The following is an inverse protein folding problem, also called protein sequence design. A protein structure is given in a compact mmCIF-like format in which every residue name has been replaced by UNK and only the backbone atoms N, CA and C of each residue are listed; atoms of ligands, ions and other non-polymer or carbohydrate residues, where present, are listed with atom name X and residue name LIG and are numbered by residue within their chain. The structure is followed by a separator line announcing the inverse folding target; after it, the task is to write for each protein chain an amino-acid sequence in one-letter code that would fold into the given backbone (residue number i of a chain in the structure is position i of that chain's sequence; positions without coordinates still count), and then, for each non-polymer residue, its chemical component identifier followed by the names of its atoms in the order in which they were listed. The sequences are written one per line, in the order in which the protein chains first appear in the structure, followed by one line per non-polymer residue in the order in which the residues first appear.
data_IF_569104940268
#
_entry.id   IF_569104940268
#
_cell.length_a   1.000
_cell.length_b   1.000
_cell.length_c   1.000
_cell.angle_alpha   90.00
_cell.angle_beta   90.00
_cell.angle_gamma   90.00
#
_symmetry.space_group_name_H-M   'P 1'
#
loop_
_entity.id
_entity.type
_entity.pdbx_description
1 polymer ?
#
# COMPACT_ATOMS: atom_id res chain seq x y z
N UNK A 1 -14.29 -11.57 -25.07
CA UNK A 1 -13.12 -11.83 -25.71
C UNK A 1 -12.36 -11.11 -24.42
N UNK A 2 -11.47 -12.02 -23.94
CA UNK A 2 -10.71 -11.61 -22.48
C UNK A 2 -9.63 -10.53 -23.47
N UNK A 3 -9.01 -9.24 -22.14
CA UNK A 3 -8.50 -8.19 -23.01
C UNK A 3 -6.97 -8.44 -22.69
N UNK A 4 -6.62 -10.36 -21.78
CA UNK A 4 -5.63 -10.05 -21.97
C UNK A 4 -5.24 -11.41 -23.35
N UNK A 5 -4.09 -11.33 -23.92
CA UNK A 5 -3.51 -11.81 -25.05
C UNK A 5 -1.75 -12.57 -24.61
N UNK A 6 -1.50 -13.15 -24.89
CA UNK A 6 0.43 -13.66 -25.03
C UNK A 6 1.03 -12.90 -25.09
N UNK A 7 0.59 -11.65 -26.33
CA UNK A 7 1.56 -10.68 -26.35
C UNK A 7 1.58 -9.98 -25.41
N UNK A 8 1.24 -10.38 -24.36
CA UNK A 8 1.13 -9.54 -22.91
C UNK A 8 1.83 -10.13 -22.23
N UNK A 9 2.13 -11.21 -22.58
CA UNK A 9 3.72 -11.57 -21.14
C UNK A 9 4.48 -11.20 -21.12
N UNK A 10 4.96 -10.64 -19.95
CA UNK A 10 6.34 -10.41 -19.25
C UNK A 10 5.94 -9.42 -18.13
N UNK A 11 7.18 -8.89 -17.33
CA UNK A 11 7.57 -7.58 -16.46
C UNK A 11 6.71 -6.15 -17.20
N UNK A 12 5.82 -5.84 -15.59
CA UNK A 12 5.09 -5.02 -15.48
C UNK A 12 5.69 -4.18 -14.50
N UNK A 13 5.59 -2.83 -14.40
CA UNK A 13 5.81 -1.94 -13.17
C UNK A 13 5.24 -1.02 -13.03
N UNK A 14 4.71 -0.65 -11.58
CA UNK A 14 3.23 0.34 -11.30
C UNK A 14 3.88 1.30 -11.48
N UNK A 15 2.71 2.41 -12.21
CA UNK A 15 3.12 3.38 -12.20
C UNK A 15 2.69 4.35 -11.00
N UNK A 16 3.65 5.02 -10.36
CA UNK A 16 2.98 5.91 -8.73
C UNK A 16 1.91 6.90 -9.37
N UNK A 17 2.13 7.72 -10.15
CA UNK A 17 1.43 8.62 -10.24
C UNK A 17 -0.13 8.26 -10.22
N UNK A 18 -0.55 6.90 -11.06
CA UNK A 18 -1.42 6.85 -11.53
C UNK A 18 -1.62 5.11 -11.33
N UNK A 19 -1.09 4.64 -9.55
CA UNK A 19 -1.68 3.76 -8.94
C UNK A 19 -2.09 4.60 -7.42
N UNK A 20 -3.47 3.84 -6.91
CA UNK A 20 -3.43 4.35 -5.58
C UNK A 20 -4.02 2.99 -4.60
N UNK A 21 -3.66 2.78 -3.61
CA UNK A 21 -4.56 2.17 -2.55
C UNK A 21 -4.75 2.64 -1.70
N UNK A 22 -6.29 2.91 -1.47
CA UNK A 22 -7.53 3.46 -1.36
C UNK A 22 -7.76 2.64 0.45
N UNK A 23 -8.15 3.51 1.56
CA UNK A 23 -9.22 2.49 2.43
C UNK A 23 -10.10 3.62 2.84
N UNK A 24 -10.97 3.01 3.81
CA UNK A 24 -12.38 2.97 3.96
C UNK A 24 -12.43 2.61 5.32
N UNK A 25 -12.56 3.20 6.96
CA UNK A 25 -13.02 2.54 8.10
C UNK A 25 -14.79 3.46 8.23
N UNK A 26 -15.51 2.67 9.08
CA UNK A 26 -16.34 3.61 9.90
C UNK A 26 -16.16 3.83 11.11
N UNK A 27 -16.50 5.56 11.40
CA UNK A 27 -16.37 5.91 12.59
C UNK A 27 -17.83 6.28 12.98
N UNK A 28 -17.90 6.08 14.49
CA UNK A 28 -18.65 6.01 15.43
C UNK A 28 -19.70 4.80 14.95
N UNK A 29 -19.37 4.22 13.98
CA UNK A 29 -20.60 3.26 12.94
C UNK A 29 -21.22 4.00 12.36
N UNK A 30 -21.47 5.05 12.09
CA UNK A 30 -22.28 5.95 11.41
C UNK A 30 -21.79 6.68 10.14
N UNK A 31 -20.79 7.10 10.10
CA UNK A 31 -19.71 7.92 9.22
C UNK A 31 -18.98 6.87 8.40
N UNK A 32 -18.43 7.05 7.45
CA UNK A 32 -17.03 6.99 6.79
C UNK A 32 -16.04 7.83 7.00
N UNK A 33 -14.75 7.16 7.58
CA UNK A 33 -13.58 7.73 7.33
C UNK A 33 -12.60 7.29 6.13
N UNK A 34 -12.56 8.08 5.22
CA UNK A 34 -11.62 7.74 3.64
C UNK A 34 -10.04 7.98 3.62
N UNK A 35 -9.15 7.11 3.50
CA UNK A 35 -7.79 7.39 3.74
C UNK A 35 -7.21 6.98 1.99
N UNK A 36 -5.87 7.09 1.83
CA UNK A 36 -4.87 6.50 1.06
C UNK A 36 -3.46 6.03 1.33
N UNK A 37 -2.87 5.31 1.04
CA UNK A 37 -1.79 5.32 0.46
C UNK A 37 -1.21 6.06 -0.61
N UNK A 38 -0.33 7.05 -0.87
CA UNK A 38 -0.17 7.63 -2.08
C UNK A 38 1.29 7.20 -2.77
N UNK A 39 2.07 6.78 -1.99
CA UNK A 39 3.20 6.28 -2.69
C UNK A 39 3.43 4.92 -2.40
N UNK A 40 3.14 4.11 -3.72
CA UNK A 40 2.76 2.86 -4.38
C UNK A 40 3.92 2.60 -5.09
N UNK A 41 4.70 1.72 -4.65
CA UNK A 41 5.47 0.87 -5.70
C UNK A 41 5.16 -0.59 -6.06
N UNK A 42 5.35 -1.49 -7.27
CA UNK A 42 4.98 -2.48 -6.74
C UNK A 42 5.53 -2.89 -8.62
N UNK A 43 5.66 -4.20 -8.85
CA UNK A 43 5.84 -5.02 -9.98
C UNK A 43 5.36 -6.24 -10.08
N UNK A 44 4.57 -6.51 -11.49
CA UNK A 44 4.12 -8.15 -11.66
C UNK A 44 4.48 -9.04 -12.81
N UNK A 45 5.05 -9.89 -12.85
CA UNK A 45 5.10 -11.00 -13.87
C UNK A 45 3.47 -11.27 -14.71
N UNK A 46 3.36 -10.89 -15.79
CA UNK A 46 1.94 -11.37 -16.40
C UNK A 46 2.45 -12.94 -17.76
N UNK A 47 1.44 -13.89 -16.84
CA UNK A 47 1.38 -14.59 -18.09
C UNK A 47 -0.13 -15.14 -18.14
N UNK A 48 -0.58 -14.81 -20.03
CA UNK A 48 -1.95 -15.01 -19.65
C UNK A 48 -2.13 -16.06 -20.42
N UNK A 49 -1.73 -17.33 -20.72
CA UNK A 49 -1.73 -18.33 -20.87
C UNK A 49 -1.51 -19.46 -19.79
N UNK A 50 -1.17 -19.18 -18.85
CA UNK A 50 -1.13 -20.03 -17.66
C UNK A 50 -1.30 -18.69 -16.22
N UNK A 51 -1.94 -17.99 -16.20
CA UNK A 51 -2.51 -17.07 -14.75
C UNK A 51 -1.64 -17.45 -13.60
N UNK A 52 -1.74 -18.43 -13.03
CA UNK A 52 -1.21 -19.47 -11.90
C UNK A 52 0.33 -19.01 -11.74
N UNK A 53 0.72 -18.64 -13.33
CA UNK A 53 2.61 -18.27 -13.14
C UNK A 53 2.53 -16.91 -13.01
N UNK A 54 1.66 -16.25 -13.04
CA UNK A 54 1.92 -14.52 -12.79
C UNK A 54 2.16 -14.54 -11.47
N UNK A 55 2.88 -13.15 -11.04
CA UNK A 55 3.66 -13.08 -9.52
C UNK A 55 3.04 -11.47 -9.72
N UNK A 56 3.05 -10.95 -8.28
CA UNK A 56 2.83 -9.45 -7.78
C UNK A 56 3.15 -9.49 -6.71
N UNK A 57 4.46 -8.20 -6.94
CA UNK A 57 4.82 -7.93 -5.66
C UNK A 57 4.32 -5.86 -5.26
N UNK A 58 3.75 -5.57 -4.37
CA UNK A 58 3.36 -4.56 -3.90
C UNK A 58 3.95 -3.85 -2.39
N UNK A 59 4.78 -2.61 -2.73
CA UNK A 59 4.95 -2.13 -1.46
C UNK A 59 4.59 -0.70 -1.12
N UNK A 60 3.64 -0.64 -0.22
CA UNK A 60 3.01 0.75 0.24
C UNK A 60 4.50 1.50 1.57
N UNK A 61 4.39 2.66 1.06
CA UNK A 61 5.32 3.94 2.12
C UNK A 61 4.23 4.26 3.13
N UNK A 62 4.25 3.95 4.51
CA UNK A 62 3.09 4.03 5.38
C UNK A 62 3.71 5.44 5.74
N UNK A 63 4.44 6.28 5.61
CA UNK A 63 4.50 7.65 5.59
C UNK A 63 3.64 8.45 4.53
N UNK A 64 3.35 7.54 3.78
CA UNK A 64 2.42 8.48 2.64
C UNK A 64 0.79 8.21 3.03
N UNK A 65 0.32 7.53 4.03
CA UNK A 65 -1.12 8.07 4.50
C UNK A 65 -1.67 9.18 4.57
N UNK A 66 -2.99 9.45 3.85
CA UNK A 66 -3.77 10.65 3.93
C UNK A 66 -4.51 10.04 4.05
N UNK A 67 -5.43 10.96 5.14
CA UNK A 67 -6.90 10.89 5.42
C UNK A 67 -7.63 12.34 5.44
N UNK A 68 -6.65 13.19 4.98
CA UNK A 68 -7.21 14.61 4.55
C UNK A 68 -7.52 15.32 5.98
N UNK A 69 -6.37 14.76 7.06
CA UNK A 69 -6.73 15.07 8.52
C UNK A 69 -4.83 14.91 9.38
N UNK A 70 -4.24 15.83 8.84
CA UNK A 70 -2.58 16.02 9.46
C UNK A 70 -2.75 15.28 10.87
N UNK A 71 -3.32 15.32 11.71
CA UNK A 71 -3.57 15.06 13.67
C UNK A 71 -3.92 13.41 13.08
N UNK A 72 -4.50 12.79 12.17
CA UNK A 72 -4.98 11.87 12.47
C UNK A 72 -3.94 11.16 11.45
N UNK A 73 -3.56 11.43 10.61
CA UNK A 73 -2.17 10.87 9.81
C UNK A 73 -1.10 10.75 10.84
N UNK A 74 -0.51 11.94 11.45
CA UNK A 74 0.27 11.57 12.73
C UNK A 74 0.17 10.64 13.67
N UNK A 75 -1.16 10.77 14.02
CA UNK A 75 -1.50 9.49 15.05
C UNK A 75 -1.50 8.03 14.01
N UNK A 76 -1.79 7.78 12.88
CA UNK A 76 -1.71 6.74 12.28
C UNK A 76 -0.31 6.46 12.00
N UNK A 77 0.68 7.30 12.19
CA UNK A 77 2.09 6.90 11.69
C UNK A 77 2.74 6.55 13.35
N UNK A 78 2.42 6.82 14.35
CA UNK A 78 2.79 6.77 15.27
C UNK A 78 3.06 5.11 15.80
N UNK A 79 3.80 4.78 16.53
CA UNK A 79 4.23 3.56 17.23
C UNK A 79 2.65 3.28 17.94
N UNK A 80 1.78 3.73 18.65
CA UNK A 80 0.17 3.23 18.67
C UNK A 80 -0.93 2.95 17.72
N UNK A 81 -0.16 2.80 16.42
CA UNK A 81 -0.72 2.27 15.07
C UNK A 81 -0.05 1.18 13.83
N UNK A 82 0.66 2.21 12.96
CA UNK A 82 1.49 1.31 12.10
C UNK A 82 3.17 1.75 12.50
N UNK A 83 3.44 2.22 13.15
CA UNK A 83 4.80 2.55 13.93
C UNK A 83 5.95 2.75 12.76
N UNK A 84 5.84 3.57 11.72
CA UNK A 84 6.24 3.96 10.84
C UNK A 84 7.54 4.37 10.95
N UNK A 85 8.35 4.11 12.12
CA UNK A 85 9.72 4.33 12.35
C UNK A 85 10.54 2.67 12.33
N UNK A 86 9.82 2.13 12.76
CA UNK A 86 10.34 0.59 12.89
C UNK A 86 9.54 -0.22 11.45
N UNK A 87 8.20 0.45 10.86
CA UNK A 87 8.28 -0.44 9.89
C UNK A 87 7.49 0.90 8.62
N UNK A 88 8.27 0.76 7.92
CA UNK A 88 8.13 1.77 6.99
C UNK A 88 7.14 1.80 6.01
N UNK A 89 6.92 0.39 5.70
CA UNK A 89 6.35 -0.58 4.34
C UNK A 89 5.53 -1.16 4.85
N UNK A 90 4.54 -1.37 4.30
CA UNK A 90 3.12 -2.30 3.89
C UNK A 90 3.52 -3.69 2.54
N UNK A 91 4.01 -4.67 3.17
CA UNK A 91 4.16 -5.31 1.93
C UNK A 91 3.06 -6.45 1.16
N UNK A 92 3.02 -6.62 0.00
CA UNK A 92 2.21 -8.09 -1.01
C UNK A 92 3.01 -8.36 -1.22
N UNK A 93 2.62 -10.20 -1.09
CA UNK A 93 3.51 -10.62 -1.87
C UNK A 93 2.66 -11.57 -2.34
N UNK A 94 2.21 -12.13 -3.61
CA UNK A 94 1.55 -13.15 -3.95
C UNK A 94 1.88 -14.72 -3.95
N UNK A 95 1.26 -15.55 -3.63
CA UNK A 95 1.52 -16.54 -3.74
C UNK A 95 0.82 -17.78 -4.66
N UNK A 96 -0.55 -16.99 -5.39
CA UNK A 96 -0.78 -17.81 -6.37
C UNK A 96 -2.07 -16.74 -7.20
N UNK A 97 -2.09 -16.63 -8.69
CA UNK A 97 -3.27 -16.10 -9.30
C UNK A 97 -4.05 -16.57 -10.14
N UNK A 98 -5.54 -16.60 -9.43
CA UNK A 98 -6.33 -17.54 -10.37
C UNK A 98 -7.13 -16.65 -11.42
N UNK A 99 -7.62 -16.76 -12.76
CA UNK A 99 -8.62 -16.36 -13.17
C UNK A 99 -10.05 -17.03 -12.89
N UNK A 100 -10.80 -16.11 -12.21
CA UNK A 100 -11.98 -16.92 -11.87
C UNK A 100 -13.56 -16.46 -12.80
N UNK A 101 -13.54 -15.07 -13.68
CA UNK A 101 -14.41 -14.34 -14.01
C UNK A 101 -13.83 -13.80 -15.33
N UNK A 102 -14.39 -14.23 -16.39
CA UNK A 102 -13.08 -13.13 -17.85
C UNK A 102 -12.89 -12.04 -17.30
N UNK A 103 -11.27 -11.26 -16.99
CA UNK A 103 -10.76 -10.41 -17.06
C UNK A 103 -10.38 -9.82 -15.25
N UNK A 104 -11.06 -11.62 -14.73
CA UNK A 104 -10.92 -10.78 -13.22
C UNK A 104 -10.37 -12.08 -12.18
N UNK A 105 -9.33 -11.76 -11.81
CA UNK A 105 -8.35 -12.54 -11.27
C UNK A 105 -8.98 -12.85 -9.54
N UNK A 106 -8.68 -13.73 -9.09
CA UNK A 106 -7.96 -13.68 -7.54
C UNK A 106 -6.78 -14.06 -7.26
N UNK A 107 -6.09 -12.95 -6.67
CA UNK A 107 -4.62 -12.88 -6.10
C UNK A 107 -4.67 -12.96 -4.92
N UNK A 108 -4.24 -14.45 -4.66
CA UNK A 108 -4.14 -14.72 -2.90
C UNK A 108 -2.26 -14.18 -2.92
N UNK A 109 -1.89 -13.72 -1.72
CA UNK A 109 -0.31 -13.47 -1.38
C UNK A 109 -0.79 -13.12 0.11
N UNK A 110 0.37 -12.79 0.99
CA UNK A 110 1.14 -12.88 1.99
C UNK A 110 1.25 -10.88 2.06
N UNK A 111 0.13 -10.51 2.49
CA UNK A 111 0.19 -9.37 3.41
C UNK A 111 0.56 -8.94 4.61
N UNK A 112 2.15 -8.53 4.57
CA UNK A 112 2.62 -8.41 5.83
C UNK A 112 2.35 -6.58 6.46
N UNK A 113 2.07 -5.99 7.57
CA UNK A 113 1.83 -5.12 8.23
C UNK A 113 2.51 -4.62 9.73
N UNK A 114 3.52 -3.64 10.01
CA UNK A 114 4.40 -3.91 10.83
C UNK A 114 5.19 -5.79 10.99
N UNK A 115 4.93 -6.10 11.96
CA UNK A 115 5.37 -7.96 12.40
C UNK A 115 4.59 -8.51 12.21
N UNK A 116 3.29 -8.50 11.31
CA UNK A 116 2.50 -9.70 11.20
C UNK A 116 2.24 -9.43 10.18
N UNK A 117 2.46 -11.00 9.50
CA UNK A 117 1.92 -11.57 8.01
C UNK A 117 0.33 -12.13 8.15
N UNK A 118 -0.26 -12.12 7.40
CA UNK A 118 -1.50 -13.02 6.98
C UNK A 118 -1.61 -12.91 5.72
N UNK A 119 -2.10 -14.33 5.23
CA UNK A 119 -2.40 -14.93 3.75
C UNK A 119 -4.21 -14.00 3.76
N UNK A 120 -4.52 -12.94 2.33
CA UNK A 120 -5.53 -12.46 2.19
C UNK A 120 -5.51 -12.46 0.63
N UNK A 121 -7.12 -12.77 0.10
CA UNK A 121 -7.03 -12.88 -1.09
C UNK A 121 -7.50 -11.67 -1.81
N UNK A 122 -7.41 -11.34 -2.88
CA UNK A 122 -7.45 -10.12 -3.51
C UNK A 122 -8.44 -9.94 -4.69
N UNK A 123 -9.64 -9.95 -5.28
CA UNK A 123 -10.42 -10.00 -6.17
C UNK A 123 -9.81 -8.17 -7.39
N UNK A 124 -9.39 -8.67 -8.10
CA UNK A 124 -8.77 -8.11 -8.82
C UNK A 124 -9.36 -8.06 -10.52
N UNK A 125 -10.37 -7.14 -11.23
CA UNK A 125 -10.47 -7.04 -12.36
C UNK A 125 -8.99 -6.13 -13.42
N UNK A 126 -9.25 -6.29 -14.53
CA UNK A 126 -8.46 -5.86 -15.06
C UNK A 126 -9.34 -5.07 -16.12
N UNK A 127 -9.20 -3.32 -16.31
CA UNK A 127 -10.10 -2.86 -16.54
C UNK A 127 -10.33 -2.55 -18.23
N UNK A 128 -8.89 -2.90 -18.98
CA UNK A 128 -8.24 -2.30 -20.16
C UNK A 128 -7.14 -2.04 -20.04
N UNK A 129 -6.45 -2.47 -21.40
CA UNK A 129 -4.84 -3.09 -21.69
C UNK A 129 -5.04 -1.36 -23.47
N UNK A 130 -4.07 -0.59 -23.09
CA UNK A 130 -3.84 0.44 -24.11
C UNK A 130 -2.54 1.16 -24.26
N UNK A 131 -1.89 1.63 -25.77
CA UNK A 131 -0.59 2.21 -25.64
C UNK A 131 -0.88 3.18 -25.31
N UNK A 132 0.28 4.27 -24.17
CA UNK A 132 -0.19 5.60 -24.10
C UNK A 132 0.44 6.41 -24.82
N UNK A 133 0.47 7.64 -25.11
CA UNK A 133 0.77 8.79 -25.89
C UNK A 133 2.45 8.73 -26.51
N UNK A 134 3.08 8.04 -25.06
CA UNK A 134 4.54 8.09 -25.69
C UNK A 134 4.94 6.36 -25.90
N UNK A 135 4.14 5.41 -25.85
CA UNK A 135 4.29 4.24 -26.86
C UNK A 135 4.38 3.22 -25.99
N UNK A 136 4.27 3.17 -24.84
CA UNK A 136 4.47 2.41 -23.53
C UNK A 136 2.89 1.43 -23.69
N UNK A 137 2.82 0.31 -23.71
CA UNK A 137 1.83 -0.98 -23.18
C UNK A 137 1.58 -0.64 -21.57
N UNK A 138 -0.11 0.15 -21.25
CA UNK A 138 -0.31 -0.09 -19.85
C UNK A 138 -1.51 -0.39 -19.87
N UNK A 139 -1.42 -1.01 -18.82
CA UNK A 139 -2.91 -1.96 -18.03
C UNK A 139 -3.71 -1.64 -16.86
N UNK A 140 -4.81 -1.10 -16.87
CA UNK A 140 -5.17 -0.82 -15.89
C UNK A 140 -5.96 -1.96 -14.94
N UNK A 141 -6.23 -1.67 -13.54
CA UNK A 141 -6.73 -3.00 -12.74
C UNK A 141 -7.37 -2.01 -11.63
N UNK A 142 -8.47 -2.62 -10.90
CA UNK A 142 -9.37 -2.55 -9.99
C UNK A 142 -9.72 -3.13 -9.23
N UNK A 143 -10.08 -3.01 -8.07
CA UNK A 143 -10.72 -4.11 -6.86
C UNK A 143 -10.80 -3.62 -5.29
N UNK A 144 -11.24 -4.34 -4.96
CA UNK A 144 -12.21 -4.09 -3.28
C UNK A 144 -11.99 -5.62 -2.93
N UNK A 145 -11.46 -5.00 -1.50
CA UNK A 145 -11.02 -6.30 -0.12
C UNK A 145 -11.59 -5.93 1.14
N UNK A 146 -12.24 -6.53 1.65
CA UNK A 146 -12.28 -6.30 3.06
C UNK A 146 -10.68 -6.86 3.76
N UNK A 147 -10.81 -6.69 4.94
CA UNK A 147 -9.64 -6.76 5.81
C UNK A 147 -9.86 -6.93 7.51
N UNK A 148 -9.79 -7.53 8.41
CA UNK A 148 -9.91 -6.89 9.72
C UNK A 148 -8.68 -6.31 10.32
N UNK A 149 -8.16 -5.41 10.50
CA UNK A 149 -7.49 -4.70 11.28
C UNK A 149 -6.75 -5.24 12.24
N UNK A 150 -7.63 -5.84 13.13
CA UNK A 150 -6.96 -7.04 14.75
C UNK A 150 -6.56 -7.91 14.32
N UNK A 151 -6.46 -8.86 13.11
CA UNK A 151 -5.74 -9.70 12.29
C UNK A 151 -4.02 -9.35 12.34
N UNK A 152 -3.55 -8.19 12.27
CA UNK A 152 -2.64 -7.59 12.10
C UNK A 152 -2.35 -6.65 13.44
N UNK A 153 -2.66 -6.80 14.49
CA UNK A 153 -2.01 -6.66 15.74
C UNK A 153 -2.98 -4.66 15.94
N UNK A 154 -3.43 -4.32 14.95
CA UNK A 154 -4.10 -3.04 15.37
C UNK A 154 -5.12 -3.16 16.39
N UNK A 155 -4.97 -2.86 17.25
CA UNK A 155 -5.69 -3.05 18.62
C UNK A 155 -6.71 -1.62 18.58
N UNK A 156 -5.93 -0.13 18.70
CA UNK A 156 -6.17 0.87 19.12
C UNK A 156 -7.49 1.03 18.60
N UNK A 157 -8.37 1.08 19.85
CA UNK A 157 -9.80 2.31 19.90
C UNK A 157 -10.22 2.61 21.07
N UNK A 158 -11.64 3.04 20.95
CA UNK A 158 -12.33 4.20 21.88
C UNK A 158 -13.66 3.40 21.95
N UNK A 159 -14.40 2.82 23.48
CA UNK A 159 -15.47 2.42 23.53
C UNK A 159 -16.46 3.53 23.49
N UNK A 160 -17.52 3.33 22.66
CA UNK A 160 -18.94 4.15 22.98
C UNK A 160 -19.40 3.58 24.42
N UNK A 161 -20.35 5.28 24.67
CA UNK A 161 -21.54 4.81 25.82
C UNK A 161 -22.69 4.26 24.78
N UNK A 162 -22.67 4.11 23.55
CA UNK A 162 -24.18 3.64 22.94
C UNK A 162 -23.68 1.97 23.05
N UNK A 163 -22.73 1.69 22.95
CA UNK A 163 -22.00 0.40 23.16
C UNK A 163 -21.50 0.42 21.28
N UNK A 164 -20.46 -0.53 21.08
CA UNK A 164 -19.65 -0.84 19.95
C UNK A 164 -18.12 0.65 19.98
N UNK A 165 -17.52 0.68 19.35
CA UNK A 165 -16.17 1.43 19.16
C UNK A 165 -16.15 2.33 18.15
N UNK A 166 -15.42 3.45 18.34
CA UNK A 166 -15.10 4.47 17.54
C UNK A 166 -14.84 3.95 15.94
N UNK A 167 -13.89 3.28 15.68
CA UNK A 167 -12.94 2.42 14.52
C UNK A 167 -12.99 1.10 14.26
N UNK A 168 -14.18 0.94 13.47
CA UNK A 168 -14.43 -0.23 12.80
C UNK A 168 -13.33 -1.43 12.50
N UNK A 169 -13.47 -2.37 13.10
CA UNK A 169 -12.27 -3.26 12.88
C UNK A 169 -12.03 -4.17 11.33
N UNK A 170 -13.34 -3.59 10.82
CA UNK A 170 -13.01 -4.13 9.46
C UNK A 170 -12.79 -2.88 8.35
N UNK A 171 -11.78 -2.65 7.74
CA UNK A 171 -11.54 -2.04 7.01
C UNK A 171 -11.84 -2.47 5.59
N UNK A 172 -12.05 -1.32 4.62
CA UNK A 172 -12.59 -2.17 3.02
C UNK A 172 -11.50 -1.26 2.38
N UNK A 173 -10.68 -2.33 1.61
CA UNK A 173 -9.35 -1.62 0.53
C UNK A 173 -10.23 -1.29 -0.68
N UNK A 174 -9.87 -0.25 -1.30
CA UNK A 174 -9.68 0.14 -2.76
C UNK A 174 -8.62 0.06 -3.21
N UNK A 175 -8.33 -0.74 -4.49
CA UNK A 175 -7.29 -1.16 -5.15
C UNK A 175 -7.59 -0.03 -7.10
N UNK A 176 -6.93 1.61 -7.40
CA UNK A 176 -6.87 1.67 -8.47
C UNK A 176 -5.19 1.47 -8.78
N UNK A 177 -5.18 0.62 -9.85
CA UNK A 177 -3.60 0.30 -10.11
C UNK A 177 -3.59 1.13 -11.64
N UNK A 178 -2.65 1.72 -12.03
CA UNK A 178 -1.99 1.42 -13.47
C UNK A 178 -0.65 0.51 -13.37
N UNK A 179 -0.14 -0.49 -14.47
CA UNK A 179 1.31 -0.89 -14.74
C UNK A 179 1.37 -0.39 -16.18
N UNK A 180 3.02 -0.36 -16.22
CA UNK A 180 3.37 -0.14 -17.66
C UNK A 180 3.97 -1.23 -17.90
N UNK A 181 4.28 -1.93 -19.01
CA UNK A 181 5.09 -2.93 -19.30
C UNK A 181 6.42 -2.73 -19.47
N UNK A 182 7.50 -3.34 -18.91
CA UNK A 182 8.70 -3.16 -18.78
C UNK A 182 9.21 -3.78 -20.00
N UNK A 183 9.53 -3.05 -21.48
CA UNK A 183 10.76 -3.94 -22.37
C UNK A 183 11.57 -4.68 -22.11
N UNK A 184 11.33 -6.04 -21.50
CA UNK A 184 12.34 -6.66 -21.15
C UNK A 184 13.38 -6.69 -22.67
N UNK A 185 15.10 -6.59 -22.16
CA UNK A 185 16.45 -6.48 -23.13
C UNK A 185 15.97 -8.06 -23.85
N UNK A 186 14.99 -8.21 -24.39
CA UNK A 186 14.94 -9.75 -25.48
C UNK A 186 14.50 -8.87 -26.80
N UNK A 187 15.25 -8.30 -27.60
CA UNK A 187 15.18 -7.94 -28.87
C UNK A 187 16.49 -7.53 -29.46
N UNK A 188 17.09 -7.54 -29.09
CA UNK A 188 18.76 -6.97 -29.28
C UNK A 188 19.75 -7.59 -29.83
N UNK A 189 19.99 -8.81 -30.75
CA UNK A 189 20.13 -9.88 -30.64
C UNK A 189 19.63 -11.17 -32.01
N UNK A 190 19.81 -10.46 -32.92
CA UNK A 190 19.66 -11.14 -34.33
C UNK A 190 18.94 -10.45 -35.47
N UNK A 191 19.56 -9.69 -36.41
CA UNK A 191 20.44 -10.28 -37.57
C UNK A 191 21.77 -9.07 -38.05
N UNK A 192 23.04 -8.94 -37.56
CA UNK A 192 23.41 -8.41 -38.61
C UNK A 192 23.98 -9.09 -38.70
N UNK A 193 24.37 -9.76 -40.53
CA UNK A 193 25.11 -10.64 -41.23
C UNK A 193 24.90 -9.41 -42.57
N UNK A 194 25.87 -9.12 -42.98
CA UNK A 194 26.38 -8.52 -43.96
C UNK A 194 26.84 -9.85 -45.49
N UNK A 195 26.77 -9.36 -45.93
CA UNK A 195 27.29 -9.97 -47.10
C UNK A 195 28.10 -11.08 -46.99
N UNK A 196 28.34 -12.35 -47.50
CA UNK A 196 29.11 -12.97 -48.14
C UNK A 196 28.97 -14.20 -49.13
N UNK A 197 28.86 -13.61 -50.52
CA UNK A 197 29.54 -14.58 -51.52
C UNK A 197 29.80 -16.38 -51.10
N UNK A 198 29.38 -16.82 -52.03
CA UNK A 198 29.09 -18.14 -53.04
C UNK A 198 30.63 -18.86 -52.64
N UNK A 199 30.31 -20.32 -52.16
CA UNK A 199 31.00 -21.31 -53.06
C UNK A 199 30.47 -22.60 -52.49
N UNK A 200 30.37 -23.01 -54.00
CA UNK A 200 30.09 -24.70 -54.17
C UNK A 200 30.70 -25.61 -53.69
N UNK A 201 30.65 -26.61 -53.31
CA UNK A 201 31.80 -28.00 -53.36
C UNK A 201 31.22 -28.79 -52.29
N UNK A 202 30.56 -30.23 -52.25
CA UNK A 202 30.63 -31.07 -51.29
C UNK A 202 31.25 -31.98 -51.94
N UNK A 203 32.36 -32.98 -51.36
CA UNK A 203 32.42 -33.98 -51.24
C UNK A 203 33.05 -34.85 -50.07
N UNK A 204 32.16 -35.73 -49.58
CA UNK A 204 32.71 -37.27 -49.40
C UNK A 204 33.49 -37.74 -48.03
N UNK A 205 32.93 -38.72 -47.55
CA UNK A 205 33.18 -39.27 -46.04
C UNK A 205 34.94 -40.06 -46.42
N UNK A 206 35.48 -40.38 -45.70
CA UNK A 206 35.70 -41.55 -44.40
C UNK A 206 36.44 -41.90 -43.34
N UNK A 207 36.21 -42.97 -42.06
CA UNK A 207 37.54 -42.71 -40.85
C UNK A 207 37.22 -42.93 -40.13
N UNK A 208 36.74 -44.16 -39.48
CA UNK A 208 36.43 -44.48 -37.90
C UNK A 208 37.93 -44.70 -37.32
N UNK A 209 37.71 -44.35 -35.78
CA UNK A 209 38.10 -45.05 -34.62
C UNK A 209 37.93 -44.78 -33.29
N UNK A 210 37.23 -45.57 -32.65
CA UNK A 210 37.55 -46.36 -31.28
C UNK A 210 38.86 -46.07 -30.68
N UNK A 211 38.88 -45.97 -29.43
CA UNK A 211 38.52 -46.29 -27.70
C UNK A 211 39.18 -46.29 -26.82
N UNK A 212 38.38 -46.71 -25.36
CA UNK A 212 39.33 -46.71 -24.53
C UNK A 212 40.16 -45.89 -23.79
N UNK A 213 40.04 -45.64 -22.10
CA UNK A 213 39.94 -46.48 -21.13
C UNK A 213 40.08 -45.35 -20.07
N UNK A 214 40.53 -45.06 -18.63
CA UNK A 214 39.95 -46.28 -18.18
C UNK A 214 39.45 -45.50 -16.16
N UNK A 215 38.98 -46.42 -15.37
CA UNK A 215 39.61 -46.43 -14.18
C UNK A 215 39.89 -44.86 -13.47
N UNK A 216 38.61 -45.17 -12.23
CA UNK A 216 38.53 -45.80 -11.04
C UNK A 216 39.45 -45.40 -9.59
N UNK A 217 39.26 -45.84 -8.56
CA UNK A 217 39.54 -45.65 -7.00
C UNK A 217 39.33 -44.17 -6.26
N UNK A 218 38.19 -44.34 -5.20
CA UNK A 218 38.20 -44.75 -4.27
C UNK A 218 39.30 -44.13 -2.74
N UNK A 219 38.91 -44.23 -1.82
CA UNK A 219 39.16 -44.19 -0.33
C UNK A 219 39.21 -42.74 0.13
N UNK A 220 38.33 -42.98 1.06
CA UNK A 220 38.74 -43.63 2.36
C UNK A 220 39.53 -42.50 3.13
N UNK A 221 39.80 -42.21 5.10
CA UNK A 221 38.88 -42.75 5.89
C UNK A 221 39.14 -41.57 6.88
N UNK A 222 38.15 -41.54 8.31
CA UNK A 222 38.69 -41.60 9.56
C UNK A 222 39.48 -40.63 10.16
N UNK A 223 38.72 -39.42 10.76
CA UNK A 223 38.84 -39.59 12.60
C UNK A 223 39.73 -39.30 13.31
N UNK A 224 39.56 -38.69 14.50
CA UNK A 224 40.05 -38.84 15.99
C UNK A 224 40.65 -37.63 16.41
N UNK A 225 41.17 -37.06 17.74
CA UNK A 225 40.26 -37.11 18.72
C UNK A 225 40.70 -36.21 19.26
N UNK A 226 40.70 -35.79 20.76
CA UNK A 226 41.43 -35.76 22.21
C UNK A 226 41.72 -33.78 21.93
N UNK A 227 42.20 -33.10 23.21
CA UNK A 227 41.81 -33.13 24.78
C UNK A 227 42.02 -31.67 25.60
N UNK A 228 40.72 -31.06 25.87
CA UNK A 228 40.91 -31.09 27.52
C UNK A 228 41.85 -29.59 27.90
N UNK A 229 41.11 -28.81 28.58
CA UNK A 229 41.89 -28.62 29.62
C UNK A 229 43.00 -26.68 30.16
N UNK A 230 42.41 -26.08 30.98
CA UNK A 230 42.49 -25.20 32.05
C UNK A 230 42.46 -24.24 31.49
N UNK A 231 42.30 -23.23 32.39
CA UNK A 231 41.68 -23.43 33.68
C UNK A 231 41.55 -21.09 34.46
N UNK A 232 40.98 -20.77 34.49
CA UNK A 232 40.69 -19.36 35.46
C UNK A 232 41.89 -18.44 36.18
N UNK A 233 41.30 -17.54 37.24
CA UNK A 233 41.29 -16.21 36.59
C UNK A 233 42.19 -15.27 37.83
N UNK A 234 41.81 -13.75 37.81
CA UNK A 234 42.49 -13.04 38.53
C UNK A 234 41.96 -11.40 38.04
N UNK A 235 41.25 -10.63 38.98
CA UNK A 235 41.02 -10.28 40.76
C UNK A 235 41.61 -8.74 40.74
N UNK A 236 40.30 -8.42 41.56
CA UNK A 236 40.82 -6.93 42.52
C UNK A 236 40.88 -5.82 41.74
N UNK A 237 39.63 -4.88 42.14
CA UNK A 237 38.89 -4.23 43.55
C UNK A 237 39.02 -3.01 44.01
N UNK A 238 38.13 -2.63 44.95
CA UNK A 238 38.06 -1.24 45.69
C UNK A 238 37.85 -0.72 45.02
N UNK A 239 37.29 0.97 45.38
CA UNK A 239 36.78 1.69 46.73
C UNK A 239 36.16 2.71 46.88
N UNK A 240 34.66 2.96 47.16
CA UNK A 240 34.48 3.59 48.18
C UNK A 240 34.51 4.91 48.25
N UNK A 241 33.10 5.73 48.25
CA UNK A 241 33.11 7.51 49.14
C UNK A 241 31.28 7.55 49.33
N UNK A 242 31.14 7.74 50.96
CA UNK A 242 30.07 7.91 51.56
C UNK A 242 29.90 9.46 51.86
N UNK A 243 28.50 10.18 51.93
CA UNK A 243 28.35 11.24 53.46
C UNK A 243 28.82 12.92 52.67
N UNK A 244 28.09 13.56 52.95
CA UNK A 244 26.52 13.84 53.90
C UNK A 244 26.23 15.24 53.12
N UNK A 245 25.16 15.94 53.90
CA UNK A 245 24.36 16.38 54.72
C UNK A 245 23.56 17.07 54.58
N UNK A 246 22.78 17.43 55.61
CA UNK A 246 21.24 18.54 55.58
C UNK A 246 21.15 19.53 55.48
N UNK A 247 20.13 20.39 55.24
CA UNK A 247 19.72 21.11 56.27
C UNK A 247 17.92 21.54 55.67
N UNK A 248 17.15 21.39 56.87
CA UNK A 248 15.07 21.93 57.42
C UNK A 248 14.67 22.89 57.31
N UNK A 249 13.64 22.73 57.28
CA UNK A 249 12.62 23.92 57.95
C UNK A 249 12.62 25.05 56.64
N UNK A 250 10.97 24.83 56.14
CA UNK A 250 9.67 25.46 57.01
C UNK A 250 8.37 25.34 55.96
N UNK A 251 7.11 24.19 56.33
CA UNK A 251 5.97 24.95 56.62
C UNK A 251 5.29 25.52 55.00
N UNK A 252 4.18 24.69 54.92
CA UNK A 252 2.82 25.27 54.69
C UNK A 252 2.58 25.98 53.22
N UNK A 253 2.07 25.74 52.43
CA UNK A 253 0.42 26.02 51.52
C UNK A 253 0.47 24.78 50.58
N UNK A 254 -0.94 24.43 50.79
CA UNK A 254 -1.57 24.15 49.62
C UNK A 254 -1.80 24.90 48.02
N UNK A 255 -1.21 24.05 47.44
CA UNK A 255 -1.35 24.22 45.58
C UNK A 255 -1.51 23.31 44.82
N UNK A 256 -2.72 23.40 43.81
CA UNK A 256 -3.42 22.48 43.28
C UNK A 256 -2.27 22.35 42.28
N UNK A 257 -2.49 20.76 42.03
CA UNK A 257 -1.42 19.83 40.99
C UNK A 257 -1.69 20.69 39.34
N UNK A 258 -0.52 20.74 38.75
CA UNK A 258 -0.16 21.17 37.69
C UNK A 258 -0.41 19.77 36.64
N UNK A 259 -1.41 19.88 35.59
CA UNK A 259 -1.84 18.67 35.26
C UNK A 259 -0.48 18.68 34.13
N UNK A 260 -0.39 17.02 34.17
CA UNK A 260 0.50 16.83 33.24
C UNK A 260 -0.06 16.86 31.97
N UNK A 261 0.67 17.11 30.89
CA UNK A 261 0.22 17.73 29.62
C UNK A 261 -0.14 16.22 28.69
N UNK A 262 -1.37 15.64 28.42
CA UNK A 262 -2.29 14.63 27.87
C UNK A 262 -1.27 14.31 26.63
N UNK A 263 -0.54 13.09 26.95
CA UNK A 263 0.33 12.63 25.34
C UNK A 263 -0.89 12.99 24.05
N UNK A 264 -0.24 12.74 23.21
CA UNK A 264 -1.09 13.46 21.41
C UNK A 264 -2.27 12.51 21.15
N UNK A 265 -2.32 11.62 21.92
CA UNK A 265 -3.31 10.78 22.01
C UNK A 265 -4.76 10.58 22.74
N UNK A 266 -3.94 11.53 23.88
CA UNK A 266 -5.44 11.68 24.68
C UNK A 266 -6.16 13.12 24.58
N UNK A 267 -5.03 14.11 24.00
CA UNK A 267 -5.70 15.50 23.26
C UNK A 267 -6.61 14.81 21.87
N UNK A 268 -6.43 14.16 21.00
CA UNK A 268 -6.91 13.36 19.95
C UNK A 268 -8.19 12.65 19.89
N UNK A 269 -8.20 12.29 20.55
CA UNK A 269 -9.46 11.32 21.80
C UNK A 269 -10.22 12.28 22.69
N UNK A 270 -9.81 13.46 23.07
CA UNK A 270 -10.40 14.99 23.41
C UNK A 270 -11.02 15.55 22.55
N UNK A 271 -10.29 16.03 21.55
CA UNK A 271 -10.67 16.84 20.42
C UNK A 271 -12.13 15.60 19.74
N UNK A 272 -12.00 14.70 19.05
CA UNK A 272 -13.16 14.35 19.12
C UNK A 272 -14.22 13.47 19.94
N UNK A 273 -13.76 14.02 20.71
CA UNK A 273 -15.05 14.18 22.06
C UNK A 273 -15.93 15.03 22.54
N UNK A 274 -14.99 16.10 22.69
CA UNK A 274 -15.80 17.61 22.19
C UNK A 274 -16.70 17.96 21.15
N UNK A 275 -15.96 17.34 20.14
CA UNK A 275 -16.75 17.85 18.55
C UNK A 275 -18.27 17.10 18.41
N UNK A 276 -17.98 15.64 19.10
CA UNK A 276 -19.27 15.20 19.73
C UNK A 276 -20.54 16.05 20.62
N UNK A 277 -19.45 16.66 21.56
CA UNK A 277 -20.88 17.72 22.35
C UNK A 277 -21.34 18.66 22.13
N UNK A 278 -20.35 19.31 21.20
CA UNK A 278 -20.78 20.81 20.28
C UNK A 278 -22.08 20.81 19.45
N UNK A 279 -22.60 19.14 19.33
CA UNK A 279 -23.87 19.08 18.41
C UNK A 279 -24.83 18.95 19.25
N UNK A 280 -24.79 19.67 20.66
CA UNK A 280 -26.19 18.90 21.59
C UNK A 280 -26.01 20.38 22.76
N UNK A 281 -25.63 21.99 22.23
CA UNK A 281 -26.00 22.68 23.10
C UNK A 281 -27.54 23.43 22.52
N UNK A 282 -28.77 22.91 23.12
CA UNK A 282 -29.69 23.48 23.36
C UNK A 282 -29.72 25.07 22.73
N UNK A 283 -30.17 25.82 21.41
CA UNK A 283 -30.84 27.27 21.15
C UNK A 283 -32.22 27.12 22.09
N UNK A 284 -31.58 27.74 23.46
CA UNK A 284 -32.70 28.32 24.35
C UNK A 284 -33.45 29.40 22.87
N UNK A 285 -34.29 29.93 23.00
CA UNK A 285 -35.82 30.48 22.04
C UNK A 285 -35.14 32.06 22.66
N UNK A 286 -35.02 32.92 21.30
CA UNK A 286 -35.36 33.69 21.23
C UNK A 286 -35.22 34.01 19.40
N UNK A 287 -36.64 34.18 19.18
CA UNK A 287 -36.77 34.19 17.81
C UNK A 287 -36.61 35.84 17.16
N UNK A 288 -36.36 36.03 16.12
CA UNK A 288 -36.07 37.47 15.77
C UNK A 288 -37.59 37.02 14.29
N UNK A 289 -38.47 37.90 14.14
CA UNK A 289 -39.12 38.09 13.48
C UNK A 289 -39.23 37.81 12.14
N UNK A 290 -39.38 37.30 11.48
CA UNK A 290 -39.13 37.11 10.04
C UNK A 290 -40.12 38.23 9.40
N UNK A 291 -39.08 39.02 8.27
CA UNK A 291 -39.83 39.50 7.34
C UNK A 291 -40.53 39.17 6.42
N UNK A 292 -41.81 39.97 5.77
CA UNK A 292 -43.17 39.68 4.90
C UNK A 292 -42.14 39.77 3.90
N UNK A 293 -42.08 38.80 2.87
CA UNK A 293 -42.63 38.74 1.72
C UNK A 293 -43.30 39.34 0.81
N UNK A 294 -43.15 40.54 0.62
CA UNK A 294 -44.11 41.31 -0.67
C UNK A 294 -44.68 40.35 -1.84
N UNK A 295 -45.59 39.99 -2.14
CA UNK A 295 -45.53 38.91 -3.11
C UNK A 295 -46.13 40.05 -4.06
N UNK A 296 -45.25 40.48 -5.13
CA UNK A 296 -45.35 41.36 -6.45
C UNK A 296 -44.48 40.18 -7.76
N UNK A 297 -46.05 40.46 -8.66
CA UNK A 297 -45.98 39.39 -9.69
C UNK A 297 -44.93 39.26 -10.07
N UNK A 298 -44.42 38.99 -11.40
CA UNK A 298 -43.45 38.81 -12.23
C UNK A 298 -43.85 39.80 -12.83
N UNK A 299 -42.42 41.19 -13.50
CA UNK A 299 -42.67 41.65 -14.97
C UNK A 299 -42.52 40.86 -16.04
N UNK A 300 -42.78 40.81 -17.23
CA UNK A 300 -42.20 39.92 -18.36
C UNK A 300 -40.75 41.00 -18.94
N UNK A 301 -40.23 39.84 -18.74
CA UNK A 301 -38.70 40.06 -19.87
C UNK A 301 -38.66 40.64 -21.08
N UNK A 302 -38.21 41.65 -21.21
CA UNK A 302 -38.07 42.05 -22.49
C UNK A 302 -37.03 41.46 -23.64
N UNK A 303 -37.58 40.61 -24.86
CA UNK A 303 -36.56 40.05 -25.78
C UNK A 303 -35.29 40.57 -26.66
N UNK A 304 -34.25 39.62 -26.11
CA UNK A 304 -32.96 39.89 -26.55
C UNK A 304 -32.83 39.74 -27.84
N UNK A 305 -32.14 41.15 -28.18
CA UNK A 305 -31.85 40.85 -29.81
C UNK A 305 -30.63 39.77 -29.67
N UNK A 306 -30.60 39.50 -31.12
CA UNK A 306 -29.16 37.98 -30.91
C UNK A 306 -27.87 39.14 -31.29
N UNK A 307 -26.91 38.64 -30.57
CA UNK A 307 -25.49 39.04 -31.16
C UNK A 307 -25.34 38.43 -32.72
N UNK A 308 -24.55 39.14 -33.48
CA UNK A 308 -23.99 39.18 -34.76
C UNK A 308 -22.80 37.99 -35.28
N UNK A 309 -22.68 36.37 -34.36
CA UNK A 309 -21.46 35.88 -34.73
C UNK A 309 -21.97 34.38 -34.19
N UNK A 310 -23.13 33.54 -35.14
CA UNK A 310 -23.35 32.29 -35.02
C UNK A 310 -23.34 31.47 -36.83
N UNK A 311 -22.46 30.35 -37.22
CA UNK A 311 -22.74 30.13 -38.58
C UNK A 311 -23.93 29.17 -38.26
N UNK A 312 -24.72 28.23 -39.50
CA UNK A 312 -25.89 27.91 -39.67
C UNK A 312 -25.18 26.29 -39.16
N UNK A 313 -26.12 25.38 -38.72
CA UNK A 313 -25.90 23.99 -38.68
C UNK A 313 -26.38 23.57 -40.13
N UNK A 314 -26.29 22.76 -41.08
CA UNK A 314 -26.22 22.02 -42.41
C UNK A 314 -26.44 22.05 -43.62
N UNK A 315 -24.97 21.18 -43.64
CA UNK A 315 -25.12 20.83 -45.17
C UNK A 315 -24.66 19.06 -44.97
N UNK A 316 -25.45 18.42 -45.62
CA UNK A 316 -25.06 17.21 -45.75
C UNK A 316 -24.53 17.44 -46.94
N UNK A 317 -23.15 16.63 -47.35
CA UNK A 317 -22.64 15.96 -48.32
C UNK A 317 -21.86 14.56 -47.75
#
# INVERSE_FOLDING_TARGET
MSVLDASMSGEWVFDPSHSRVGFSARHAMVTKVRGAFNEVDGRMYVDPDGPQNSTVEVRLAVASVDTRNGQRDDHLRSADFFDVETYPEIVFRSTSVDEVEDDTYMVVGDLSIRDVTKQVAIPITLVGVERDPMGNLRAGFEGTRRVDRRDFGLEWNVPLDTGGVLVSEKITLEFDISAVRTEDAAADGAVASEDADQVEGAEQADGAQQAEGAEQAEGAEQAGSDAETAADPTGAENAHAQGAEANAHAQGAEASDPATPATGVEALAQYERSAQHEGSAQVESDAPVAPQYDQRQPQPVPAQQPSPWEPPPGHQY
#
